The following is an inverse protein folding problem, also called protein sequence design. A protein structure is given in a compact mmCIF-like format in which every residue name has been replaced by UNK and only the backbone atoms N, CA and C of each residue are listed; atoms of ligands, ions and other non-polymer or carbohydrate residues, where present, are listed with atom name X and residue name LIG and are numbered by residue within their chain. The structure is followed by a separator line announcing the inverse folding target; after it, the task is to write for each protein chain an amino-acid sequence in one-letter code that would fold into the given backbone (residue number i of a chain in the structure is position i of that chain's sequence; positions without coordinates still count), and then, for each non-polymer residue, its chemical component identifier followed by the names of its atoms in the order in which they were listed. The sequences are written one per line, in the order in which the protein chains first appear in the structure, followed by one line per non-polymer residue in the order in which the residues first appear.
data_IF_865028795393
#
_entry.id   IF_865028795393
#
_cell.length_a   1.000
_cell.length_b   1.000
_cell.length_c   1.000
_cell.angle_alpha   90.00
_cell.angle_beta   90.00
_cell.angle_gamma   90.00
#
_symmetry.space_group_name_H-M   'P 1'
#
loop_
_entity.id
_entity.type
_entity.pdbx_description
1 polymer ?
#
# COMPACT_ATOMS: atom_id res chain seq x y z
N UNK A 1 9.72 -23.97 -1.76
CA UNK A 1 8.28 -23.92 -2.27
C UNK A 1 8.75 -22.33 -2.76
N UNK A 2 7.95 -22.05 -4.01
CA UNK A 2 7.69 -20.68 -4.61
C UNK A 2 6.18 -19.82 -4.30
N UNK A 3 6.06 -19.11 -4.02
CA UNK A 3 4.83 -18.22 -4.03
C UNK A 3 4.98 -17.41 -5.22
N UNK A 4 3.69 -17.04 -5.72
CA UNK A 4 3.72 -15.91 -6.79
C UNK A 4 3.45 -14.57 -5.92
N UNK A 5 3.77 -13.68 -6.85
CA UNK A 5 3.53 -12.22 -6.13
C UNK A 5 2.34 -11.65 -5.73
N UNK A 6 1.25 -12.43 -6.76
CA UNK A 6 -0.06 -11.81 -6.46
C UNK A 6 -0.30 -13.09 -5.50
N UNK A 7 -0.29 -14.22 -4.54
CA UNK A 7 -0.51 -14.97 -3.75
C UNK A 7 0.36 -14.17 -2.45
N UNK A 8 1.55 -13.83 -2.76
CA UNK A 8 2.31 -12.80 -1.30
C UNK A 8 1.16 -11.40 -1.16
N UNK A 9 1.20 -10.49 -2.07
CA UNK A 9 0.24 -9.96 -1.83
C UNK A 9 -1.12 -9.68 -1.53
N UNK A 10 -1.85 -10.52 -1.94
CA UNK A 10 -3.36 -11.17 -1.06
C UNK A 10 -3.22 -11.53 -0.04
N UNK A 11 -2.23 -12.32 0.71
CA UNK A 11 -2.00 -12.75 1.80
C UNK A 11 -2.14 -11.37 2.78
N UNK A 12 -0.92 -10.63 2.26
CA UNK A 12 -0.28 -9.24 2.85
C UNK A 12 -1.80 -8.47 2.85
N UNK A 13 -2.37 -7.98 2.06
CA UNK A 13 -3.53 -7.40 2.21
C UNK A 13 -4.51 -8.23 3.64
N UNK A 14 -4.67 -9.05 3.43
CA UNK A 14 -5.54 -10.00 4.19
C UNK A 14 -5.23 -9.74 5.36
N UNK A 15 -3.97 -9.74 5.82
CA UNK A 15 -3.13 -9.34 7.34
C UNK A 15 -3.63 -8.03 7.87
N UNK A 16 -3.06 -7.24 6.81
CA UNK A 16 -3.61 -5.70 6.91
C UNK A 16 -5.22 -5.48 7.35
N UNK A 17 -5.88 -6.34 6.21
CA UNK A 17 -7.03 -5.94 6.78
C UNK A 17 -7.91 -6.03 8.00
N UNK A 18 -7.29 -7.70 8.66
CA UNK A 18 -8.29 -8.21 10.11
C UNK A 18 -6.71 -7.52 11.20
N UNK A 19 -6.27 -6.92 10.79
CA UNK A 19 -5.00 -6.27 11.75
C UNK A 19 -4.15 -7.14 12.56
N UNK A 20 -3.71 -7.40 11.59
CA UNK A 20 -2.11 -7.89 11.40
C UNK A 20 -1.32 -7.36 10.68
N UNK A 21 -1.36 -5.58 10.65
CA UNK A 21 -0.29 -4.82 10.09
C UNK A 21 0.98 -5.12 10.14
N UNK A 22 1.64 -5.10 11.53
CA UNK A 22 3.03 -5.62 11.83
C UNK A 22 3.97 -6.79 11.08
N UNK A 23 3.48 -7.55 10.65
CA UNK A 23 3.68 -9.00 10.17
C UNK A 23 4.10 -9.66 11.15
N UNK A 24 4.47 -9.93 12.31
CA UNK A 24 4.93 -10.98 13.22
C UNK A 24 4.26 -12.24 13.45
N UNK A 25 3.11 -12.36 13.32
CA UNK A 25 2.28 -13.22 13.34
C UNK A 25 2.21 -13.74 12.34
N UNK A 26 2.80 -13.38 10.94
CA UNK A 26 2.61 -14.55 9.51
C UNK A 26 3.64 -16.22 9.91
N UNK A 27 3.97 -15.64 10.81
CA UNK A 27 4.78 -17.55 11.11
C UNK A 27 3.66 -18.41 11.36
N UNK A 28 2.16 -18.26 11.90
CA UNK A 28 1.63 -18.51 12.72
C UNK A 28 0.23 -18.85 11.31
N UNK A 29 -0.30 -17.63 11.37
CA UNK A 29 -1.06 -17.35 10.27
C UNK A 29 -0.73 -17.84 8.67
N UNK A 30 0.49 -18.24 8.13
CA UNK A 30 0.57 -19.04 7.17
C UNK A 30 -0.27 -20.44 6.83
N UNK A 31 -0.57 -20.80 8.71
CA UNK A 31 -1.04 -22.61 8.35
C UNK A 31 -2.35 -21.92 8.51
N UNK A 32 -3.20 -20.80 8.79
CA UNK A 32 -4.62 -20.61 9.08
C UNK A 32 -5.20 -21.17 7.72
N UNK A 33 -6.23 -21.90 8.37
CA UNK A 33 -7.15 -22.72 7.75
C UNK A 33 -7.95 -21.61 7.32
N UNK A 34 -8.17 -20.36 7.63
CA UNK A 34 -9.29 -19.56 7.09
C UNK A 34 -8.50 -18.38 6.01
N UNK A 35 -7.29 -18.39 6.46
CA UNK A 35 -6.35 -17.37 5.53
C UNK A 35 -5.68 -18.23 3.95
N UNK A 36 -5.89 -19.78 4.27
CA UNK A 36 -5.96 -20.56 3.24
C UNK A 36 -7.28 -20.59 2.37
N UNK A 37 -8.09 -20.84 3.10
CA UNK A 37 -9.66 -20.98 2.12
C UNK A 37 -9.92 -19.40 1.58
N UNK A 38 -9.46 -18.01 2.16
CA UNK A 38 -9.61 -16.89 1.72
C UNK A 38 -8.68 -16.61 0.09
N UNK A 39 -7.19 -17.75 0.44
CA UNK A 39 -6.61 -17.52 -0.59
C UNK A 39 -6.72 -18.59 -1.55
N UNK A 40 -7.97 -18.71 -1.69
CA UNK A 40 -8.58 -20.32 -2.58
C UNK A 40 -7.76 -21.57 -2.59
N UNK A 41 -7.27 -22.13 -1.72
CA UNK A 41 -5.98 -23.49 -0.87
C UNK A 41 -7.18 -24.03 -0.04
N UNK A 42 -6.89 -25.26 -0.28
CA UNK A 42 -7.60 -26.02 1.15
C UNK A 42 -7.12 -25.82 2.07
N UNK A 43 -7.97 -26.04 3.24
CA UNK A 43 -7.96 -25.19 4.37
C UNK A 43 -7.11 -26.62 5.48
N UNK A 44 -6.88 -27.78 5.32
CA UNK A 44 -6.31 -28.48 6.03
C UNK A 44 -4.86 -29.23 5.19
N UNK A 45 -5.37 -29.29 4.20
CA UNK A 45 -4.36 -30.00 3.31
C UNK A 45 -3.47 -29.16 1.97
N UNK A 46 -4.11 -27.40 2.14
CA UNK A 46 -3.63 -27.03 0.94
C UNK A 46 -2.03 -26.40 1.55
N UNK A 47 -1.20 -26.03 0.29
CA UNK A 47 -0.04 -25.60 0.87
C UNK A 47 0.12 -24.18 1.91
N UNK A 48 1.23 -23.88 2.69
CA UNK A 48 0.88 -23.15 3.71
C UNK A 48 1.53 -21.98 2.57
N UNK A 49 1.12 -20.95 3.36
CA UNK A 49 1.47 -19.52 2.48
C UNK A 49 2.60 -18.85 2.91
N UNK A 50 2.97 -17.82 1.95
CA UNK A 50 3.98 -17.23 2.23
C UNK A 50 4.29 -17.04 3.70
N UNK A 51 5.98 -17.37 4.26
CA UNK A 51 6.53 -16.74 5.61
C UNK A 51 6.75 -14.94 5.90
N UNK A 52 6.63 -14.85 6.92
CA UNK A 52 7.14 -13.06 7.32
C UNK A 52 8.25 -12.87 6.75
N UNK A 53 9.23 -13.42 6.11
CA UNK A 53 10.82 -13.29 5.45
C UNK A 53 10.36 -13.19 3.77
N UNK A 54 9.36 -13.60 3.49
CA UNK A 54 9.13 -13.50 2.06
C UNK A 54 8.65 -12.39 2.12
N UNK A 55 7.28 -11.98 2.67
CA UNK A 55 6.50 -10.24 2.85
C UNK A 55 7.50 -9.51 3.06
N UNK A 56 8.11 -9.83 4.11
CA UNK A 56 9.36 -8.76 4.00
C UNK A 56 10.39 -7.97 2.65
N UNK A 57 10.80 -9.32 1.90
CA UNK A 57 11.48 -9.32 1.08
C UNK A 57 10.73 -8.49 -0.57
N UNK A 58 9.72 -8.74 -0.02
CA UNK A 58 8.62 -8.18 -1.24
C UNK A 58 7.82 -6.57 -0.79
N UNK A 59 8.01 -6.21 0.02
CA UNK A 59 7.70 -5.16 0.80
C UNK A 59 8.96 -4.04 0.40
N UNK A 60 10.27 -4.91 0.59
CA UNK A 60 11.62 -4.39 -0.01
C UNK A 60 12.49 -4.41 -1.34
N UNK A 61 11.40 -5.05 -2.17
CA UNK A 61 11.37 -4.81 -3.74
C UNK A 61 11.52 -3.71 -4.46
N UNK A 62 10.59 -3.66 -3.66
CA UNK A 62 10.16 -1.70 -4.92
C UNK A 62 11.19 -0.70 -5.01
N UNK A 63 11.35 -0.54 -6.15
CA UNK A 63 12.25 0.54 -6.53
C UNK A 63 11.52 1.70 -7.10
N UNK A 64 12.78 2.90 -7.45
CA UNK A 64 11.89 3.95 -8.12
C UNK A 64 11.25 3.51 -9.85
N UNK A 65 12.03 2.95 -10.24
CA UNK A 65 11.06 2.38 -11.45
C UNK A 65 10.24 1.29 -11.59
N UNK A 66 9.85 0.26 -10.45
CA UNK A 66 8.73 0.05 -10.25
C UNK A 66 7.38 0.75 -9.41
N UNK A 67 7.95 1.53 -8.96
CA UNK A 67 6.77 2.92 -8.06
C UNK A 67 6.22 3.68 -9.57
N UNK A 68 7.02 4.19 -10.46
CA UNK A 68 6.55 4.82 -12.02
C UNK A 68 5.36 3.78 -12.87
N UNK A 69 5.99 2.72 -12.81
CA UNK A 69 5.41 1.40 -13.55
C UNK A 69 3.86 1.14 -12.32
N UNK A 70 4.17 0.93 -11.44
CA UNK A 70 2.51 1.38 -10.55
C UNK A 70 2.12 2.20 -10.84
N UNK A 71 2.49 3.73 -11.04
CA UNK A 71 1.68 5.03 -10.85
C UNK A 71 0.83 4.85 -12.81
N UNK A 72 1.76 4.35 -13.85
CA UNK A 72 1.42 4.09 -14.73
C UNK A 72 0.32 3.54 -14.63
N UNK A 73 0.08 1.67 -13.85
CA UNK A 73 -1.03 1.55 -14.31
C UNK A 73 -2.32 1.81 -13.54
N UNK A 74 -1.99 2.28 -12.46
CA UNK A 74 -2.88 3.37 -11.75
C UNK A 74 -3.62 4.06 -12.71
N UNK A 75 -3.22 4.93 -13.54
CA UNK A 75 -3.85 5.58 -14.28
C UNK A 75 -4.46 4.68 -15.21
N UNK A 76 -3.64 3.52 -15.84
CA UNK A 76 -4.11 3.36 -16.57
C UNK A 76 -6.47 2.18 -16.31
N UNK A 77 -5.47 1.30 -15.05
CA UNK A 77 -6.93 0.76 -14.50
C UNK A 77 -7.82 1.67 -14.16
N UNK A 78 -7.75 3.05 -13.89
CA UNK A 78 -8.95 4.25 -13.62
C UNK A 78 -9.63 4.92 -15.33
N UNK A 79 -8.33 4.53 -16.00
CA UNK A 79 -8.69 4.82 -17.54
C UNK A 79 -9.81 3.81 -18.01
N UNK A 80 -9.46 2.56 -17.44
CA UNK A 80 -10.12 1.15 -17.87
C UNK A 80 -11.64 0.93 -17.51
N UNK A 81 -11.92 2.10 -16.26
CA UNK A 81 -12.76 2.10 -15.40
C UNK A 81 -14.05 2.26 -16.01
N UNK A 82 -14.22 3.18 -17.16
CA UNK A 82 -14.95 3.99 -18.04
C UNK A 82 -15.31 3.10 -19.33
N UNK A 83 -16.59 2.73 -19.31
CA UNK A 83 -16.97 2.00 -20.20
C UNK A 83 -17.16 2.66 -21.80
N UNK A 84 -17.19 4.22 -21.76
CA UNK A 84 -16.88 4.98 -22.79
C UNK A 84 -15.98 6.22 -22.15
N UNK A 85 -14.96 7.10 -22.92
CA UNK A 85 -14.15 7.75 -22.72
C UNK A 85 -14.90 9.53 -22.62
N UNK A 86 -14.54 9.68 -21.12
CA UNK A 86 -15.49 10.91 -21.01
C UNK A 86 -14.57 12.28 -21.50
N UNK A 87 -16.02 13.31 -21.70
CA UNK A 87 -15.73 14.52 -22.32
C UNK A 87 -14.62 15.34 -21.74
N UNK A 88 -14.73 15.06 -19.92
CA UNK A 88 -14.09 15.83 -19.02
C UNK A 88 -13.70 14.95 -18.10
N UNK A 89 -13.16 15.33 -17.51
CA UNK A 89 -12.81 14.66 -16.32
C UNK A 89 -12.32 15.86 -14.96
N UNK A 90 -12.75 15.85 -14.13
CA UNK A 90 -12.70 16.60 -12.80
C UNK A 90 -11.82 16.08 -12.13
N UNK A 91 -10.52 16.65 -11.52
CA UNK A 91 -9.41 15.63 -10.49
C UNK A 91 -9.43 16.41 -9.41
N UNK A 92 -9.58 15.98 -8.09
CA UNK A 92 -9.27 16.51 -7.22
C UNK A 92 -7.99 16.07 -6.60
N UNK A 93 -7.18 16.89 -6.19
CA UNK A 93 -5.29 16.60 -5.78
C UNK A 93 -5.78 16.86 -4.28
N UNK A 94 -5.39 16.35 -3.05
CA UNK A 94 -5.31 16.55 -2.08
C UNK A 94 -4.18 15.58 -1.31
N UNK A 95 -3.50 16.16 -0.61
CA UNK A 95 -2.68 15.53 0.62
C UNK A 95 -3.13 15.33 1.82
N UNK A 96 -2.98 14.38 1.76
CA UNK A 96 -3.51 13.59 3.95
C UNK A 96 -2.59 13.35 4.52
N UNK A 97 -2.31 13.26 5.79
CA UNK A 97 -1.54 12.78 6.84
C UNK A 97 -1.95 11.82 7.25
N UNK A 98 -0.78 11.06 7.04
CA UNK A 98 -0.68 9.63 7.54
C UNK A 98 0.60 9.32 9.15
N UNK A 99 0.07 9.06 9.86
CA UNK A 99 1.20 9.27 11.21
C UNK A 99 1.91 8.45 11.33
N UNK A 100 3.07 8.08 11.91
CA UNK A 100 4.09 7.53 11.48
C UNK A 100 3.63 6.24 13.43
N UNK A 101 4.04 5.28 12.77
CA UNK A 101 4.73 4.09 14.46
C UNK A 101 5.79 3.68 14.68
N UNK A 102 6.31 4.39 15.84
CA UNK A 102 7.53 4.38 15.72
C UNK A 102 8.53 5.10 14.88
N UNK A 103 9.81 4.48 14.67
CA UNK A 103 10.63 5.14 14.06
C UNK A 103 10.43 4.78 12.38
N UNK A 104 9.54 4.65 11.88
CA UNK A 104 9.54 4.38 10.36
C UNK A 104 10.19 5.61 9.50
N UNK A 105 10.74 4.73 8.24
CA UNK A 105 11.59 5.32 7.74
C UNK A 105 11.24 6.35 6.66
N UNK A 106 11.62 7.88 6.56
CA UNK A 106 11.10 8.42 5.86
C UNK A 106 9.84 9.46 6.24
N UNK A 107 9.44 9.54 7.87
CA UNK A 107 8.92 10.25 8.37
C UNK A 107 9.71 11.32 8.22
N UNK A 108 8.61 12.31 8.13
CA UNK A 108 8.85 14.33 8.53
C UNK A 108 7.97 14.33 9.84
N UNK A 109 8.71 15.52 10.50
CA UNK A 109 7.41 16.31 11.40
C UNK A 109 6.74 17.13 10.64
N UNK A 110 5.49 17.25 10.96
CA UNK A 110 4.42 18.27 10.22
C UNK A 110 4.05 19.22 11.90
N UNK A 111 4.31 20.12 11.45
CA UNK A 111 3.95 21.26 12.52
C UNK A 111 2.85 21.51 12.74
N UNK A 112 1.84 21.19 11.36
CA UNK A 112 0.23 21.63 11.71
C UNK A 112 -0.14 20.46 12.92
N UNK A 113 0.09 19.38 12.74
CA UNK A 113 -0.31 18.10 13.40
C UNK A 113 0.27 17.83 14.69
N UNK A 114 1.42 18.87 14.85
CA UNK A 114 2.77 18.15 15.80
C UNK A 114 2.54 16.69 15.90
N UNK A 115 2.95 16.34 14.60
CA UNK A 115 3.42 14.67 14.89
C UNK A 115 4.26 14.75 14.14
N UNK A 116 5.11 13.53 14.27
CA UNK A 116 5.81 12.46 13.17
C UNK A 116 4.61 11.88 11.47
N UNK A 117 4.84 12.14 10.36
CA UNK A 117 3.75 11.32 9.54
C UNK A 117 4.66 11.15 8.16
N UNK A 118 3.55 10.65 7.22
CA UNK A 118 3.72 10.64 5.79
C UNK A 118 2.78 11.66 5.33
N UNK A 119 3.21 12.53 4.01
CA UNK A 119 1.75 13.53 3.13
C UNK A 119 2.19 12.88 2.16
N UNK A 120 1.38 11.83 2.10
CA UNK A 120 1.34 11.49 0.76
C UNK A 120 -0.23 12.27 -0.19
N UNK A 121 0.31 12.34 -1.41
CA UNK A 121 -0.43 12.98 -2.41
C UNK A 121 -1.75 12.10 -2.82
N UNK A 122 -2.92 12.39 -2.88
CA UNK A 122 -3.83 11.36 -3.58
C UNK A 122 -4.90 12.03 -4.38
N UNK A 123 -4.99 11.55 -5.61
CA UNK A 123 -6.05 11.69 -6.93
C UNK A 123 -7.12 11.38 -6.91
N UNK A 124 -7.91 11.77 -6.83
CA UNK A 124 -9.32 11.13 -7.32
C UNK A 124 -10.30 12.07 -8.52
N UNK A 125 -11.26 11.02 -8.86
CA UNK A 125 -12.20 12.05 -9.90
C UNK A 125 -13.50 12.58 -9.25
N UNK A 126 -13.82 13.69 -9.82
CA UNK A 126 -15.30 13.81 -8.79
C UNK A 126 -16.42 12.77 -8.57
N UNK A 127 -16.23 11.68 -8.97
CA UNK A 127 -17.34 10.51 -8.33
C UNK A 127 -16.45 9.60 -7.26
N UNK A 128 -14.91 10.25 -7.07
CA UNK A 128 -14.34 9.31 -5.92
C UNK A 128 -14.01 7.98 -6.32
N UNK A 129 -13.60 7.98 -7.60
CA UNK A 129 -12.51 6.74 -8.17
C UNK A 129 -10.96 7.36 -8.20
N UNK A 130 -10.46 6.82 -7.65
CA UNK A 130 -8.60 6.96 -7.01
C UNK A 130 -8.25 6.87 -8.66
N UNK A 131 -7.31 7.67 -9.23
CA UNK A 131 -6.66 7.63 -10.06
C UNK A 131 -5.17 7.73 -9.72
N UNK A 132 -4.69 7.83 -8.88
CA UNK A 132 -3.07 7.78 -8.49
C UNK A 132 -3.17 8.37 -7.20
N UNK A 133 -2.00 7.57 -6.51
CA UNK A 133 -0.89 7.83 -5.00
C UNK A 133 -0.05 8.08 -5.45
N UNK A 134 0.72 9.26 -4.74
CA UNK A 134 2.46 9.17 -4.31
C UNK A 134 2.71 9.80 -3.14
N UNK A 135 3.38 9.22 -2.32
CA UNK A 135 4.26 8.94 -1.45
C UNK A 135 5.07 10.43 -1.73
N UNK A 136 4.80 11.67 -1.13
CA UNK A 136 5.93 12.73 -1.42
C UNK A 136 7.36 12.99 -0.30
N UNK A 137 8.07 12.57 -1.09
CA UNK A 137 9.54 13.40 -0.29
C UNK A 137 9.51 14.72 -0.44
N UNK A 138 9.19 15.36 0.98
CA UNK A 138 10.16 16.40 1.26
C UNK A 138 10.89 16.76 1.80
N UNK A 139 11.81 17.31 1.31
CA UNK A 139 12.82 17.97 1.82
C UNK A 139 12.63 18.51 3.21
N UNK A 140 13.12 18.26 4.41
CA UNK A 140 12.70 18.93 5.78
C UNK A 140 12.71 20.64 5.41
N UNK A 141 11.48 21.46 5.65
CA UNK A 141 11.46 22.62 5.72
C UNK A 141 12.65 23.06 7.06
N UNK A 142 13.57 23.44 6.85
CA UNK A 142 14.64 24.23 8.00
C UNK A 142 13.60 25.43 9.00
N UNK A 143 13.00 24.60 10.01
CA UNK A 143 12.97 25.77 10.91
C UNK A 143 13.73 27.01 11.52
N UNK A 144 13.51 28.09 10.66
CA UNK A 144 14.06 29.49 10.92
C UNK A 144 13.65 29.83 12.04
N UNK A 145 14.53 29.39 13.38
CA UNK A 145 14.72 29.69 14.55
C UNK A 145 14.82 31.58 14.69
N UNK A 146 13.93 32.54 14.57
CA UNK A 146 13.66 33.31 15.34
C UNK A 146 14.28 33.76 16.26
#
# INVERSE_FOLDING_TARGET
MQHSLKDIIRFRIMMIAVGYEDGNDAADLRDDPAFKLALERDPETGAALCSQPTISRMENLANRRALIRMAHEMVRSYCASFARAPRQIVLDIDDTFDSVHGHQQLRLFNAHYDEYGFQPIVVFDGDGRLVGAVLRAKKAQAISGD
#
